data_IF_218046025268
#
_entry.id   IF_218046025268
#
_cell.length_a   1.000
_cell.length_b   1.000
_cell.length_c   1.000
_cell.angle_alpha   90.00
_cell.angle_beta   90.00
_cell.angle_gamma   90.00
#
_symmetry.space_group_name_H-M   'P 1'
#
loop_
_entity.id
_entity.type
_entity.pdbx_description
1 polymer ?
#
# COMPACT_ATOMS: atom_id res chain seq x y z
N UNK A 1 -55.70 -82.75 -3.59
CA UNK A 1 -55.80 -81.73 -3.44
C UNK A 1 -55.61 -81.09 -2.14
N UNK A 2 -55.55 -80.85 -1.04
CA UNK A 2 -55.50 -80.45 -0.11
C UNK A 2 -53.27 -80.32 0.57
N UNK A 3 -52.63 -80.99 -0.55
CA UNK A 3 -51.56 -81.07 -0.03
C UNK A 3 -50.81 -80.29 -1.56
N UNK A 4 -51.32 -80.11 -2.51
CA UNK A 4 -50.81 -79.43 -3.84
C UNK A 4 -51.45 -77.99 -3.45
N UNK A 5 -52.04 -77.24 -3.05
CA UNK A 5 -52.51 -75.91 -2.39
C UNK A 5 -51.53 -75.95 -1.35
N UNK A 6 -51.22 -76.74 -0.83
CA UNK A 6 -50.04 -76.36 0.47
C UNK A 6 -49.02 -76.20 -0.34
N UNK A 7 -48.01 -77.04 -1.23
CA UNK A 7 -47.21 -76.34 -1.96
C UNK A 7 -47.07 -75.17 -2.95
N UNK A 8 -48.43 -75.47 -3.47
CA UNK A 8 -48.30 -73.74 -3.96
C UNK A 8 -48.48 -72.91 -3.36
N UNK A 9 -49.07 -72.80 -2.11
CA UNK A 9 -48.99 -71.56 -0.95
C UNK A 9 -47.35 -71.27 -0.20
N UNK A 10 -46.78 -72.58 0.12
CA UNK A 10 -45.39 -72.81 0.22
C UNK A 10 -44.11 -72.17 -0.40
N UNK A 11 -44.31 -72.25 -1.94
CA UNK A 11 -44.14 -71.94 -2.73
C UNK A 11 -43.55 -70.95 -3.59
N UNK A 12 -45.23 -70.22 -2.99
CA UNK A 12 -45.63 -68.89 -3.56
C UNK A 12 -44.73 -67.64 -2.72
N UNK A 13 -45.25 -68.11 -1.30
CA UNK A 13 -44.41 -67.45 0.22
C UNK A 13 -42.82 -67.49 -0.27
N UNK A 14 -42.23 -69.04 -0.70
CA UNK A 14 -40.44 -68.28 -0.94
C UNK A 14 -39.98 -67.79 -2.18
N UNK A 15 -40.96 -67.42 -3.14
CA UNK A 15 -40.95 -66.61 -4.38
C UNK A 15 -40.91 -65.61 -4.00
N UNK A 16 -41.94 -65.32 -2.90
CA UNK A 16 -42.37 -63.66 -2.75
C UNK A 16 -41.05 -63.43 -1.75
N UNK A 17 -40.48 -63.57 -1.02
CA UNK A 17 -39.16 -63.87 -0.12
C UNK A 17 -38.22 -63.87 -0.68
N UNK A 18 -37.75 -64.19 -1.77
CA UNK A 18 -36.77 -64.44 -2.57
C UNK A 18 -36.92 -63.36 -3.60
N UNK A 19 -38.05 -62.86 -3.91
CA UNK A 19 -38.09 -61.26 -4.49
C UNK A 19 -37.92 -60.67 -3.62
N UNK A 20 -38.16 -59.99 -2.37
CA UNK A 20 -38.52 -59.25 -1.51
C UNK A 20 -36.48 -58.96 -1.24
N UNK A 21 -36.32 -60.38 -0.92
CA UNK A 21 -34.58 -59.87 -0.59
C UNK A 21 -33.66 -59.35 -1.41
N UNK A 22 -34.21 -59.64 -2.58
CA UNK A 22 -33.87 -58.68 -3.58
C UNK A 22 -34.13 -57.72 -4.13
N UNK A 23 -34.99 -57.40 -3.86
CA UNK A 23 -35.46 -55.87 -3.86
C UNK A 23 -34.78 -54.80 -2.11
N UNK A 24 -34.89 -55.62 -1.49
CA UNK A 24 -34.22 -54.98 -0.69
C UNK A 24 -32.26 -54.74 -0.62
N UNK A 25 -31.95 -55.61 -1.03
CA UNK A 25 -30.54 -56.03 -1.33
C UNK A 25 -30.42 -54.86 -2.44
N UNK A 26 -31.06 -54.52 -3.16
CA UNK A 26 -31.02 -53.36 -4.65
C UNK A 26 -31.24 -52.42 -3.82
N UNK A 27 -32.25 -52.01 -3.38
CA UNK A 27 -32.10 -50.85 -2.58
C UNK A 27 -31.15 -50.32 -1.76
N UNK A 28 -30.76 -51.55 -0.66
CA UNK A 28 -29.33 -50.83 -0.08
C UNK A 28 -28.09 -50.92 -0.80
N UNK A 29 -28.03 -51.52 -1.68
CA UNK A 29 -26.81 -50.78 -2.66
C UNK A 29 -27.07 -49.56 -3.34
N UNK A 30 -28.25 -48.90 -3.72
CA UNK A 30 -28.57 -47.57 -4.40
C UNK A 30 -28.27 -47.23 -3.13
N UNK A 31 -28.73 -47.41 -1.71
CA UNK A 31 -28.53 -46.22 -0.80
C UNK A 31 -26.93 -46.21 -0.11
N UNK A 32 -26.34 -47.39 -0.72
CA UNK A 32 -24.76 -46.93 -0.64
C UNK A 32 -24.11 -46.32 -1.53
N UNK A 33 -24.47 -46.46 -2.68
CA UNK A 33 -24.19 -45.21 -3.70
C UNK A 33 -24.26 -43.47 -3.58
N UNK A 34 -25.68 -43.85 -3.03
CA UNK A 34 -26.32 -42.39 -3.04
C UNK A 34 -24.98 -41.65 -1.64
N UNK A 35 -24.92 -42.38 -0.47
CA UNK A 35 -24.16 -42.10 0.29
C UNK A 35 -22.64 -41.80 -0.16
N UNK A 36 -22.26 -42.90 -0.82
CA UNK A 36 -20.74 -42.50 -1.73
C UNK A 36 -20.80 -40.93 -2.58
N UNK A 37 -22.16 -40.78 -2.75
CA UNK A 37 -22.17 -39.45 -4.26
C UNK A 37 -22.38 -38.68 -3.21
N UNK A 38 -23.01 -38.81 -1.74
CA UNK A 38 -23.26 -37.64 -0.90
C UNK A 38 -21.75 -36.89 -0.28
N UNK A 39 -21.76 -38.43 0.29
CA UNK A 39 -20.07 -37.96 0.81
C UNK A 39 -18.75 -36.94 -0.24
N UNK A 40 -19.03 -37.45 -1.39
CA UNK A 40 -17.76 -37.06 -2.58
C UNK A 40 -18.35 -35.69 -2.68
N UNK A 41 -19.99 -35.29 -2.61
CA UNK A 41 -20.30 -34.21 -3.08
C UNK A 41 -19.86 -33.07 -1.78
N UNK A 42 -20.08 -33.63 -0.64
CA UNK A 42 -20.01 -33.17 0.70
C UNK A 42 -18.21 -32.92 0.82
N UNK A 43 -17.42 -33.78 1.14
CA UNK A 43 -15.88 -33.63 0.12
C UNK A 43 -15.45 -32.34 -0.60
N UNK A 44 -15.95 -32.55 -1.51
CA UNK A 44 -16.02 -31.62 -2.53
C UNK A 44 -16.14 -29.83 -2.30
N UNK A 45 -17.21 -30.05 -1.81
CA UNK A 45 -17.81 -28.58 -0.95
C UNK A 45 -16.86 -27.99 0.27
N UNK A 46 -16.54 -28.66 0.77
CA UNK A 46 -15.42 -28.64 2.02
C UNK A 46 -14.56 -27.92 0.96
N UNK A 47 -14.02 -28.64 0.40
CA UNK A 47 -12.66 -28.63 -0.18
C UNK A 47 -12.79 -26.82 -0.84
N UNK A 48 -13.78 -26.40 -1.54
CA UNK A 48 -13.84 -25.55 -2.29
C UNK A 48 -14.13 -24.13 -1.43
N UNK A 49 -14.86 -24.46 0.55
CA UNK A 49 -15.05 -23.54 0.90
C UNK A 49 -13.78 -23.16 1.89
N UNK A 50 -13.07 -24.02 1.65
CA UNK A 50 -11.30 -24.46 2.50
C UNK A 50 -10.18 -23.40 1.60
N UNK A 51 -10.22 -23.59 0.33
CA UNK A 51 -9.75 -22.81 -0.63
C UNK A 51 -9.95 -21.56 -0.38
N UNK A 52 -11.42 -21.43 -0.64
CA UNK A 52 -11.77 -20.09 -0.60
C UNK A 52 -11.34 -19.38 0.36
N UNK A 53 -11.13 -19.83 1.51
CA UNK A 53 -11.27 -19.05 3.00
C UNK A 53 -9.96 -18.77 2.96
N UNK A 54 -8.60 -19.76 2.34
CA UNK A 54 -7.54 -19.45 2.21
C UNK A 54 -6.73 -18.29 1.59
N UNK A 55 -7.57 -18.17 0.39
CA UNK A 55 -7.32 -17.29 -1.07
C UNK A 55 -7.86 -15.79 -0.46
N UNK A 56 -8.90 -15.81 0.37
CA UNK A 56 -9.50 -14.88 1.15
C UNK A 56 -8.34 -14.21 1.91
N UNK A 57 -7.61 -15.28 2.87
CA UNK A 57 -6.72 -14.82 4.00
C UNK A 57 -5.37 -14.31 3.45
N UNK A 58 -4.98 -15.08 2.33
CA UNK A 58 -4.12 -14.48 1.69
C UNK A 58 -3.74 -13.33 0.92
N UNK A 59 -5.47 -13.03 0.26
CA UNK A 59 -5.75 -11.72 -0.37
C UNK A 59 -5.37 -10.96 0.27
N UNK A 60 -6.42 -10.64 1.42
CA UNK A 60 -6.00 -9.94 3.00
C UNK A 60 -4.61 -9.76 3.41
N UNK A 61 -3.90 -10.60 3.39
CA UNK A 61 -2.21 -10.40 3.82
C UNK A 61 -2.07 -9.16 2.93
N UNK A 62 -1.94 -9.51 1.83
CA UNK A 62 -1.50 -8.97 0.69
C UNK A 62 -1.74 -7.49 0.19
N UNK A 63 -2.84 -7.68 0.30
CA UNK A 63 -3.26 -6.01 0.49
C UNK A 63 -2.70 -5.22 1.52
N UNK A 64 -3.24 -5.96 2.51
CA UNK A 64 -2.88 -5.09 3.97
C UNK A 64 -1.01 -4.80 3.79
N UNK A 65 -0.64 -5.37 3.38
CA UNK A 65 1.55 -5.37 2.85
C UNK A 65 1.03 -4.16 2.23
N UNK A 66 0.81 -4.14 1.11
CA UNK A 66 0.63 -3.16 0.19
C UNK A 66 -0.09 -1.81 0.86
N UNK A 67 -0.84 -1.09 1.70
CA UNK A 67 -1.12 -0.29 2.28
C UNK A 67 -0.14 0.05 3.75
N UNK A 68 0.48 -0.70 4.25
CA UNK A 68 1.94 -0.72 5.19
C UNK A 68 2.46 0.35 4.47
N UNK A 69 3.10 -0.79 3.25
CA UNK A 69 4.52 0.40 2.58
C UNK A 69 3.88 1.47 1.71
N UNK A 70 2.59 1.78 1.70
CA UNK A 70 2.70 2.81 1.59
C UNK A 70 2.06 4.00 2.62
N UNK A 71 1.54 3.36 3.68
CA UNK A 71 1.51 4.30 5.14
C UNK A 71 3.82 4.45 5.36
N UNK A 72 4.32 3.32 5.16
CA UNK A 72 5.52 3.60 5.19
C UNK A 72 6.26 4.64 4.74
N UNK A 73 5.85 4.94 3.49
CA UNK A 73 6.67 5.61 2.20
C UNK A 73 6.03 7.02 2.60
N UNK A 74 4.64 7.26 3.08
CA UNK A 74 3.82 8.10 3.64
C UNK A 74 5.03 8.66 4.99
N UNK A 75 4.88 8.20 6.20
CA UNK A 75 5.81 8.54 7.22
C UNK A 75 6.97 9.06 6.89
N UNK A 76 7.93 8.39 5.96
CA UNK A 76 9.50 8.79 5.53
C UNK A 76 9.48 9.97 4.67
N UNK A 77 8.50 10.75 3.82
CA UNK A 77 8.30 11.45 3.20
C UNK A 77 7.90 12.53 4.34
N UNK A 78 6.92 12.58 5.40
CA UNK A 78 6.62 13.63 6.35
C UNK A 78 7.88 13.77 6.97
N UNK A 79 8.63 12.68 7.57
CA UNK A 79 9.82 12.79 8.49
C UNK A 79 11.03 13.49 7.75
N UNK A 80 11.21 13.44 6.31
CA UNK A 80 12.02 13.99 5.88
C UNK A 80 12.01 15.49 6.10
N UNK A 81 10.29 16.09 5.33
CA UNK A 81 9.90 17.24 5.03
C UNK A 81 10.11 17.78 6.51
N UNK A 82 9.88 17.40 7.82
CA UNK A 82 10.19 17.41 9.01
C UNK A 82 11.29 18.25 9.37
N UNK A 83 12.25 17.02 9.08
CA UNK A 83 13.76 17.48 9.39
C UNK A 83 14.32 18.17 8.12
N UNK A 84 13.92 18.73 7.14
CA UNK A 84 13.94 19.69 6.46
C UNK A 84 13.83 21.21 7.08
N UNK A 85 12.58 20.92 7.73
CA UNK A 85 12.10 22.52 7.43
C UNK A 85 12.73 22.68 9.11
N UNK A 86 12.99 21.77 9.94
CA UNK A 86 13.40 22.09 11.11
C UNK A 86 15.05 23.08 10.93
N UNK A 87 15.64 21.93 9.84
CA UNK A 87 17.11 22.12 9.76
C UNK A 87 17.13 23.99 8.83
N UNK A 88 16.08 24.21 8.53
CA UNK A 88 15.97 25.71 8.12
C UNK A 88 15.37 26.38 9.05
N UNK A 89 14.53 26.20 9.90
CA UNK A 89 14.23 27.51 11.01
C UNK A 89 15.89 27.32 11.73
N UNK A 90 16.15 26.14 12.20
CA UNK A 90 17.67 26.30 13.48
C UNK A 90 18.64 26.68 12.60
N UNK A 91 19.21 27.22 10.80
CA UNK A 91 20.08 27.86 9.94
C UNK A 91 19.63 29.45 10.42
N UNK A 92 17.97 29.51 10.41
CA UNK A 92 17.57 31.08 10.60
C UNK A 92 17.92 31.92 11.95
N UNK A 93 17.69 31.10 13.00
CA UNK A 93 17.94 31.36 13.86
C UNK A 93 19.44 31.85 14.53
N UNK A 94 20.32 30.42 13.92
CA UNK A 94 21.75 31.05 13.94
C UNK A 94 22.47 31.66 12.82
N UNK A 95 22.14 32.42 11.86
CA UNK A 95 22.78 33.28 11.22
C UNK A 95 22.59 34.96 11.41
N UNK A 96 23.39 35.21 12.28
CA UNK A 96 23.70 36.80 12.84
C UNK A 96 23.53 37.54 10.92
N UNK A 97 22.55 38.58 11.72
CA UNK A 97 22.44 39.57 10.36
C UNK A 97 22.85 40.77 10.88
N UNK A 98 23.89 41.31 9.64
CA UNK A 98 25.17 42.46 9.78
C UNK A 98 24.01 43.63 9.21
N UNK A 99 24.49 44.86 10.14
CA UNK A 99 23.67 46.23 10.38
C UNK A 99 23.57 46.73 8.80
N UNK A 100 24.48 46.09 7.69
CA UNK A 100 25.00 46.56 6.87
C UNK A 100 24.58 46.17 5.29
N UNK A 101 23.81 45.33 5.43
CA UNK A 101 23.25 44.43 4.54
C UNK A 101 21.87 45.04 3.88
N UNK A 102 21.39 45.46 2.52
CA UNK A 102 20.75 45.67 1.74
C UNK A 102 19.78 44.75 1.94
N UNK A 103 18.11 45.90 2.23
CA UNK A 103 16.81 45.35 2.25
C UNK A 103 16.44 44.04 1.56
N UNK A 104 16.51 44.06 0.37
CA UNK A 104 16.42 43.47 -0.73
C UNK A 104 16.75 41.56 -0.35
N UNK A 105 18.08 41.75 -0.28
CA UNK A 105 18.56 40.11 0.69
C UNK A 105 18.05 39.62 1.38
N UNK A 106 17.64 40.73 2.45
CA UNK A 106 16.89 40.15 3.51
C UNK A 106 15.95 39.43 3.12
N UNK A 107 15.00 40.78 2.28
CA UNK A 107 13.42 40.13 2.07
C UNK A 107 14.01 38.92 1.34
N UNK A 108 14.46 38.78 -0.03
CA UNK A 108 14.56 37.24 -0.59
C UNK A 108 15.19 36.36 0.61
N UNK A 109 16.01 36.27 1.70
CA UNK A 109 16.59 35.35 2.21
C UNK A 109 15.02 35.00 3.64
N UNK A 110 14.46 36.05 3.95
CA UNK A 110 13.14 35.89 4.77
C UNK A 110 11.94 34.85 4.00
N UNK A 111 11.78 35.29 3.07
CA UNK A 111 10.66 34.97 1.56
C UNK A 111 11.14 33.79 1.67
N UNK A 112 12.07 32.94 1.55
CA UNK A 112 12.49 32.24 0.55
C UNK A 112 12.71 31.12 1.60
N UNK A 113 13.19 31.11 3.13
CA UNK A 113 12.78 30.57 4.27
C UNK A 113 11.66 30.25 4.89
N UNK A 114 10.89 31.14 4.45
CA UNK A 114 9.41 30.68 5.01
C UNK A 114 8.81 30.12 4.12
N UNK A 115 8.87 30.60 2.97
CA UNK A 115 8.33 29.67 1.72
C UNK A 115 8.97 28.17 1.79
N UNK A 116 9.67 28.31 2.58
CA UNK A 116 10.03 26.18 2.30
C UNK A 116 9.64 25.80 3.73
N UNK A 117 9.51 26.50 4.82
CA UNK A 117 9.26 25.80 6.18
C UNK A 117 7.78 25.71 5.96
N UNK A 118 6.74 26.31 5.45
CA UNK A 118 5.67 26.26 5.17
C UNK A 118 5.09 25.51 4.26
N UNK A 119 6.09 25.00 2.96
CA UNK A 119 5.85 24.10 1.99
C UNK A 119 5.91 22.91 2.82
N UNK A 120 6.97 22.86 3.17
CA UNK A 120 7.20 21.34 3.98
C UNK A 120 6.52 21.02 5.21
N UNK A 121 5.84 22.03 6.13
CA UNK A 121 5.12 21.73 6.63
C UNK A 121 3.48 21.63 6.02
N UNK A 122 3.24 21.73 5.61
CA UNK A 122 1.75 21.54 4.64
C UNK A 122 2.15 19.91 3.79
N UNK A 123 3.05 20.04 2.81
CA UNK A 123 3.52 18.44 2.57
C UNK A 123 3.33 17.41 3.94
N UNK A 124 4.36 18.07 4.90
CA UNK A 124 3.93 16.72 6.14
C UNK A 124 2.56 16.58 6.55
N UNK A 125 1.99 17.52 7.06
CA UNK A 125 0.21 17.50 7.71
C UNK A 125 -0.26 16.60 6.40
N UNK A 126 -0.11 16.97 5.31
CA UNK A 126 -0.71 16.19 4.37
C UNK A 126 -0.83 14.50 3.92
N UNK A 127 0.96 14.49 3.97
CA UNK A 127 1.04 12.95 4.57
C UNK A 127 0.42 12.47 5.49
N UNK A 128 0.49 12.76 6.68
CA UNK A 128 0.19 12.27 7.81
C UNK A 128 -1.56 12.41 7.86
N UNK A 129 -2.35 12.97 7.15
CA UNK A 129 -3.67 13.19 7.05
C UNK A 129 -3.83 11.90 6.12
N UNK A 130 -2.85 11.96 4.94
CA UNK A 130 -3.35 10.71 4.16
C UNK A 130 -2.53 9.01 5.11
N UNK A 131 -1.63 9.29 5.99
CA UNK A 131 -1.29 8.11 6.78
C UNK A 131 -2.67 7.81 7.34
N UNK A 132 -3.41 8.37 7.99
CA UNK A 132 -4.81 8.52 9.20
C UNK A 132 -5.19 8.05 8.00
N UNK A 133 -5.93 8.00 6.98
CA UNK A 133 -6.68 7.58 6.00
C UNK A 133 -6.28 6.11 5.35
N UNK A 134 -5.19 5.53 5.57
CA UNK A 134 -4.68 4.54 5.14
C UNK A 134 -5.02 3.75 6.63
N UNK A 135 -4.81 4.05 7.56
CA UNK A 135 -4.53 3.09 8.64
C UNK A 135 -6.21 2.83 9.09
N UNK A 136 -6.52 3.73 8.91
CA UNK A 136 -8.30 3.53 9.44
C UNK A 136 -8.93 2.70 8.00
N UNK A 137 -8.48 2.75 6.61
CA UNK A 137 -8.85 2.23 6.07
C UNK A 137 -8.64 0.66 5.83
N UNK A 138 -7.33 0.47 6.58
CA UNK A 138 -6.59 -0.81 6.59
C UNK A 138 -7.37 -1.91 8.06
N UNK A 139 -7.80 -0.61 8.81
CA UNK A 139 -8.44 -1.86 10.16
C UNK A 139 -9.50 -1.53 10.05
N UNK A 140 -10.71 -1.02 9.13
CA UNK A 140 -11.93 -1.20 9.26
C UNK A 140 -12.77 -1.26 8.04
N UNK A 141 -11.96 -1.13 6.71
CA UNK A 141 -12.78 -1.19 5.47
C UNK A 141 -11.89 -2.03 4.36
N UNK A 142 -10.95 -2.63 4.39
CA UNK A 142 -10.39 -3.88 4.11
C UNK A 142 -10.69 -4.97 4.43
N UNK A 143 -11.32 -5.21 5.12
CA UNK A 143 -12.10 -6.85 5.52
C UNK A 143 -12.93 -7.26 5.10
N UNK A 144 -14.20 -5.55 5.40
CA UNK A 144 -15.21 -5.66 4.24
C UNK A 144 -15.20 -5.88 3.21
N UNK A 145 -14.27 -5.20 2.61
CA UNK A 145 -14.35 -5.40 0.81
C UNK A 145 -13.74 -6.44 0.65
N UNK A 146 -13.28 -7.11 1.02
CA UNK A 146 -12.56 -8.49 0.37
C UNK A 146 -13.23 -9.42 0.73
N UNK A 147 -14.54 -9.39 1.97
CA UNK A 147 -15.46 -10.48 2.46
C UNK A 147 -16.32 -10.15 1.07
N UNK A 148 -16.76 -8.64 0.76
CA UNK A 148 -17.77 -8.79 -0.40
C UNK A 148 -17.64 -9.28 -1.85
N UNK A 149 -15.62 -9.64 -1.65
CA UNK A 149 -15.33 -9.77 -3.32
C UNK A 149 -15.80 -10.87 -3.80
N UNK A 150 -16.11 -11.14 -5.15
CA UNK A 150 -16.46 -12.38 -5.77
C UNK A 150 -15.25 -12.90 -6.08
N UNK A 151 -15.06 -14.64 -6.26
CA UNK A 151 -14.50 -15.60 -6.06
C UNK A 151 -13.39 -15.14 -7.46
N UNK A 152 -13.90 -14.85 -8.45
CA UNK A 152 -13.14 -14.31 -9.75
C UNK A 152 -12.92 -13.19 -9.53
N UNK A 153 -12.88 -12.09 -8.77
CA UNK A 153 -12.11 -10.93 -8.73
C UNK A 153 -11.33 -10.74 -7.95
N UNK A 154 -11.28 -12.05 -6.97
CA UNK A 154 -9.96 -11.99 -5.84
C UNK A 154 -8.72 -12.45 -6.11
N UNK A 155 -8.49 -12.56 -7.74
CA UNK A 155 -7.65 -12.88 -8.31
C UNK A 155 -6.53 -11.86 -8.70
N UNK A 156 -7.75 -10.97 -9.55
CA UNK A 156 -7.30 -9.87 -10.27
C UNK A 156 -7.48 -8.40 -9.80
N UNK A 157 -8.55 -7.90 -8.76
CA UNK A 157 -8.73 -6.69 -8.11
C UNK A 157 -8.12 -6.31 -7.02
N UNK A 158 -7.63 -5.36 -6.98
CA UNK A 158 -7.02 -4.64 -5.79
C UNK A 158 -8.15 -3.95 -5.38
N UNK A 159 -8.72 -4.08 -3.94
CA UNK A 159 -9.78 -2.92 -3.22
C UNK A 159 -8.65 -1.64 -3.12
N UNK A 160 -7.24 -1.77 -2.25
CA UNK A 160 -6.89 -0.66 -1.93
C UNK A 160 -6.76 0.34 -2.85
N UNK A 161 -6.60 -0.14 -4.46
CA UNK A 161 -5.40 0.50 -5.41
C UNK A 161 -6.71 1.08 -6.16
N UNK A 162 -8.21 0.61 -6.09
CA UNK A 162 -9.38 1.29 -6.54
C UNK A 162 -9.39 2.75 -5.64
N UNK A 163 -9.67 2.37 -4.72
CA UNK A 163 -9.95 3.38 -3.45
C UNK A 163 -8.75 4.11 -3.14
N UNK A 164 -7.56 4.13 -3.21
CA UNK A 164 -6.40 4.83 -2.86
C UNK A 164 -6.27 6.02 -4.51
N UNK A 165 -6.83 5.11 -5.94
CA UNK A 165 -6.94 5.90 -6.89
C UNK A 165 -8.03 7.66 -6.63
N UNK A 166 -8.99 7.01 -6.39
CA UNK A 166 -10.48 7.84 -6.31
C UNK A 166 -10.14 8.91 -5.06
N UNK A 167 -9.77 8.59 -3.89
CA UNK A 167 -9.77 9.23 -2.65
C UNK A 167 -8.53 10.02 -2.12
N UNK A 168 -7.02 9.23 -2.41
CA UNK A 168 -6.16 9.28 -2.08
C UNK A 168 -4.83 10.27 -3.41
N UNK A 169 -4.91 9.49 -4.56
CA UNK A 169 -4.11 10.00 -5.02
C UNK A 169 -4.05 11.18 -5.81
N UNK A 170 -4.86 12.28 -5.84
CA UNK A 170 -4.80 13.68 -5.74
C UNK A 170 -4.59 14.28 -4.66
N UNK A 171 -4.68 14.17 -3.58
CA UNK A 171 -4.03 14.84 -2.59
C UNK A 171 -2.39 14.76 -2.16
N UNK A 172 -2.13 12.99 -2.51
CA UNK A 172 -1.06 12.68 -2.85
C UNK A 172 0.02 13.63 -3.62
N UNK A 173 -0.46 13.65 -4.63
CA UNK A 173 0.22 14.59 -6.25
C UNK A 173 0.23 16.09 -5.46
N UNK A 174 -0.80 16.12 -4.91
CA UNK A 174 -0.83 18.09 -3.69
C UNK A 174 0.53 17.88 -3.29
N UNK A 175 0.28 16.84 -2.23
CA UNK A 175 1.71 16.70 -1.11
C UNK A 175 2.94 16.55 -1.96
N UNK A 176 2.84 16.48 -3.16
CA UNK A 176 4.58 15.73 -3.42
C UNK A 176 4.93 17.01 -4.29
N UNK A 177 3.64 17.92 -5.03
CA UNK A 177 4.20 18.85 -5.68
C UNK A 177 4.78 20.49 -4.18
N UNK A 178 3.91 20.17 -3.37
CA UNK A 178 4.47 20.81 -1.85
C UNK A 178 5.91 20.95 -2.08
N UNK A 179 6.09 19.47 -1.81
CA UNK A 179 7.72 18.68 -1.40
C UNK A 179 8.47 19.26 -2.71
N UNK A 180 8.37 19.36 -4.12
CA UNK A 180 8.90 19.67 -4.82
C UNK A 180 8.90 21.29 -5.14
N UNK A 181 8.16 21.88 -4.65
CA UNK A 181 8.62 23.62 -4.72
C UNK A 181 9.18 23.85 -3.18
N UNK A 182 8.80 23.61 -2.47
CA UNK A 182 10.03 23.81 -0.88
C UNK A 182 11.21 23.21 -1.67
N UNK A 183 11.41 21.91 -2.02
CA UNK A 183 13.15 21.86 -2.53
C UNK A 183 13.51 22.61 -3.51
N UNK A 184 12.80 23.59 -4.00
CA UNK A 184 12.99 24.19 -5.34
C UNK A 184 13.45 25.64 -4.45
N UNK A 185 12.71 26.31 -3.88
CA UNK A 185 12.90 27.33 -2.79
C UNK A 185 13.79 27.07 -1.84
N UNK A 186 14.18 25.87 -1.47
CA UNK A 186 15.45 25.70 -0.68
C UNK A 186 17.15 26.22 -1.54
N UNK A 187 16.89 25.63 -2.63
CA UNK A 187 18.23 26.27 -3.28
C UNK A 187 18.14 28.10 -3.62
N UNK A 188 17.12 28.23 -3.95
CA UNK A 188 17.05 29.80 -3.82
C UNK A 188 17.21 30.38 -2.51
N UNK A 189 17.31 29.65 -1.35
CA UNK A 189 17.27 30.19 0.24
C UNK A 189 18.92 30.14 0.53
N UNK A 190 19.46 28.85 0.03
CA UNK A 190 21.01 28.75 -0.07
C UNK A 190 21.63 30.22 -0.57
N UNK A 191 21.33 30.16 -1.67
CA UNK A 191 21.74 30.99 -2.71
C UNK A 191 21.48 33.00 -1.78
N UNK A 192 21.02 32.92 -1.34
CA UNK A 192 20.23 34.38 -0.45
C UNK A 192 21.08 34.00 0.77
N UNK A 193 21.27 33.24 1.55
CA UNK A 193 21.98 32.87 2.84
C UNK A 193 23.73 33.25 2.53
N UNK A 194 24.08 32.89 1.19
CA UNK A 194 25.46 32.94 0.94
C UNK A 194 25.57 34.49 0.81
N UNK A 195 25.03 35.25 0.54
CA UNK A 195 24.98 36.91 0.31
C UNK A 195 24.59 37.43 1.50
N UNK A 196 24.74 36.89 2.56
CA UNK A 196 24.73 37.59 4.11
C UNK A 196 25.33 36.89 4.94
N UNK A 197 25.54 35.67 5.02
CA UNK A 197 26.99 35.40 5.90
C UNK A 197 28.46 35.67 5.21
N UNK A 198 28.37 36.01 3.42
CA UNK A 198 29.91 36.27 2.88
C UNK A 198 29.64 37.52 2.48
N UNK A 199 28.73 38.55 3.29
CA UNK A 199 29.00 40.05 2.80
C UNK A 199 30.40 40.77 2.17
N UNK A 200 31.23 40.25 2.50
CA UNK A 200 32.72 40.72 2.81
C UNK A 200 33.78 40.56 1.76
N UNK A 201 32.95 38.90 1.20
CA UNK A 201 33.87 38.06 0.21
C UNK A 201 32.73 37.99 -1.24
N UNK A 202 32.43 38.71 -2.12
CA UNK A 202 31.79 38.60 -3.37
C UNK A 202 31.91 37.35 -4.04
N UNK A 203 33.56 37.17 -4.19
CA UNK A 203 33.99 35.74 -5.11
C UNK A 203 33.43 34.54 -4.10
N UNK A 204 33.25 34.74 -2.75
CA UNK A 204 33.16 33.59 -2.06
C UNK A 204 31.14 33.32 -2.46
N UNK A 205 30.73 34.18 -2.07
CA UNK A 205 29.06 34.69 -2.18
C UNK A 205 28.36 34.17 -3.73
N UNK A 206 29.39 34.63 -4.81
CA UNK A 206 29.18 34.26 -5.76
C UNK A 206 29.19 32.79 -6.36
N UNK A 207 30.11 32.34 -5.89
CA UNK A 207 30.53 30.69 -5.82
C UNK A 207 29.59 29.99 -5.86
N UNK A 208 28.79 30.25 -4.21
CA UNK A 208 27.91 29.23 -3.41
C UNK A 208 26.60 29.39 -4.12
N UNK A 209 26.38 30.88 -4.85
CA UNK A 209 24.82 31.25 -5.35
C UNK A 209 25.41 30.31 -6.76
N UNK A 210 26.43 30.22 -7.64
CA UNK A 210 26.18 29.76 -8.74
C UNK A 210 26.43 27.85 -8.48
N UNK A 211 26.81 27.53 -7.45
CA UNK A 211 26.33 26.35 -7.05
C UNK A 211 25.11 25.58 -6.80
N UNK A 212 24.67 26.19 -6.22
CA UNK A 212 23.39 26.60 -5.84
C UNK A 212 22.36 26.67 -6.98
N UNK A 213 22.46 27.73 -7.57
CA UNK A 213 21.76 27.31 -8.75
C UNK A 213 21.76 26.08 -9.82
N UNK A 214 23.38 25.83 -10.05
CA UNK A 214 23.57 24.53 -10.96
C UNK A 214 22.64 23.46 -10.34
N UNK A 215 22.64 23.14 -8.86
CA UNK A 215 21.98 22.49 -8.46
C UNK A 215 20.79 22.20 -8.31
N UNK A 216 20.08 23.67 -8.76
CA UNK A 216 18.42 23.85 -9.16
C UNK A 216 18.51 23.37 -10.50
N UNK A 217 18.87 23.41 -11.20
CA UNK A 217 18.93 23.31 -12.78
C UNK A 217 19.27 21.74 -12.88
N UNK A 218 19.98 20.94 -12.38
CA UNK A 218 20.54 20.05 -12.16
C UNK A 218 19.25 19.28 -11.75
N UNK A 219 18.59 19.30 -10.38
CA UNK A 219 17.33 19.15 -9.57
C UNK A 219 16.37 19.33 -11.30
N UNK A 220 16.31 20.66 -11.62
CA UNK A 220 14.33 20.76 -12.40
C UNK A 220 14.68 19.69 -13.67
N UNK A 221 16.44 19.50 -14.10
CA UNK A 221 16.22 18.89 -14.99
C UNK A 221 16.54 17.39 -15.28
N UNK A 222 16.61 17.00 -14.25
CA UNK A 222 16.65 15.51 -13.91
C UNK A 222 15.71 14.58 -12.76
N UNK A 223 15.49 15.50 -12.07
CA UNK A 223 14.89 15.26 -10.85
C UNK A 223 12.87 15.58 -11.13
N UNK A 224 13.16 16.58 -10.85
CA UNK A 224 11.14 16.94 -11.23
C UNK A 224 10.56 17.10 -12.62
N UNK A 225 11.78 16.42 -13.86
CA UNK A 225 11.25 15.95 -15.27
C UNK A 225 10.88 14.33 -15.39
N UNK A 226 11.51 13.91 -14.75
CA UNK A 226 11.48 12.21 -14.23
C UNK A 226 10.02 12.19 -13.69
N UNK A 227 10.10 12.64 -12.28
CA UNK A 227 8.95 13.12 -11.46
C UNK A 227 7.33 13.29 -12.12
N UNK A 228 7.59 14.64 -12.60
CA UNK A 228 6.56 14.76 -13.53
C UNK A 228 5.52 14.07 -14.59
N UNK A 229 6.46 13.56 -14.89
CA UNK A 229 6.12 12.37 -16.33
C UNK A 229 5.72 11.26 -15.69
N UNK A 230 6.17 10.54 -14.11
CA UNK A 230 5.43 9.37 -13.49
C UNK A 230 3.97 10.11 -12.55
N UNK A 231 4.13 11.33 -12.40
CA UNK A 231 2.87 11.89 -11.79
C UNK A 231 1.67 12.02 -12.54
N UNK A 232 2.31 11.95 -13.59
CA UNK A 232 0.78 12.24 -15.13
C UNK A 232 0.09 10.61 -14.54
N UNK A 233 -1.48 10.57 -14.43
CA UNK A 233 -2.07 9.51 -14.38
C UNK A 233 -1.85 9.08 -15.81
N UNK A 234 -1.98 8.05 -15.87
CA UNK A 234 -2.61 7.52 -17.94
C UNK A 234 -3.63 8.42 -18.12
N UNK A 235 -3.52 8.63 -19.17
CA UNK A 235 -5.06 9.32 -19.60
C UNK A 235 -6.02 7.94 -20.24
N UNK A 236 -6.81 8.58 -19.14
CA UNK A 236 -8.11 7.45 -19.73
C UNK A 236 -8.22 7.70 -21.14
N UNK A 237 -7.83 6.87 -22.05
CA UNK A 237 -8.45 7.26 -23.06
C UNK A 237 -10.12 7.25 -23.14
N UNK A 238 -10.72 8.19 -23.45
CA UNK A 238 -12.42 8.29 -23.81
C UNK A 238 -12.21 7.52 -24.75
N UNK A 239 -13.05 6.22 -25.08
CA UNK A 239 -13.52 6.06 -26.61
C UNK A 239 -14.59 7.09 -26.92
N UNK A 240 -13.97 7.96 -28.25
CA UNK A 240 -15.20 8.70 -28.90
C UNK A 240 -15.99 7.89 -29.50
N UNK A 241 -17.04 7.62 -28.42
CA UNK A 241 -18.17 7.60 -29.59
C UNK A 241 -19.30 8.50 -30.50
N UNK A 242 -17.92 8.18 -31.69
CA UNK A 242 -18.37 8.41 -32.66
C UNK A 242 -19.88 7.95 -33.47
N UNK A 243 -21.16 7.78 -32.94
CA UNK A 243 -21.91 7.29 -33.51
C UNK A 243 -21.98 7.66 -35.11
N UNK A 244 -22.24 6.33 -35.59
CA UNK A 244 -22.19 6.42 -37.43
C UNK A 244 -22.88 5.13 -37.03
N UNK A 245 -24.41 4.83 -37.15
CA UNK A 245 -24.78 3.67 -37.61
C UNK A 245 -24.64 3.28 -39.18
N UNK A 246 -25.06 1.77 -39.32
CA UNK A 246 -25.18 1.03 -40.54
C UNK A 246 -25.56 -0.49 -40.08
N UNK A 247 -26.11 -0.89 -40.48
CA UNK A 247 -26.78 -1.98 -40.35
C UNK A 247 -26.10 -3.13 -41.07
N UNK A 248 -25.96 -4.69 -40.43
CA UNK A 248 -25.92 -5.58 -41.41
C UNK A 248 -25.67 -6.83 -40.54
N UNK A 249 -25.89 -8.22 -41.10
CA UNK A 249 -26.15 -9.46 -40.04
C UNK A 249 -24.64 -10.59 -39.64
N UNK A 250 -24.76 -10.87 -38.86
CA UNK A 250 -24.02 -11.98 -38.11
C UNK A 250 -22.93 -13.14 -39.37
N UNK A 251 -21.52 -13.12 -39.29
CA UNK A 251 -20.93 -14.15 -39.60
C UNK A 251 -19.87 -14.28 -38.51
N UNK A 252 -19.80 -15.91 -38.66
CA UNK A 252 -19.20 -16.83 -37.57
C UNK A 252 -17.34 -16.50 -38.07
N UNK A 253 -16.37 -16.31 -37.55
CA UNK A 253 -15.33 -16.79 -37.94
C UNK A 253 -14.04 -16.03 -37.41
N UNK A 254 -13.40 -16.97 -35.99
CA UNK A 254 -12.58 -17.38 -35.54
C UNK A 254 -10.98 -15.97 -35.94
N UNK A 255 -10.53 -15.56 -35.05
CA UNK A 255 -9.05 -15.29 -34.43
C UNK A 255 -8.19 -14.59 -35.15
N UNK A 256 -7.29 -13.82 -34.07
CA UNK A 256 -5.82 -13.17 -33.79
C UNK A 256 -5.60 -11.28 -33.75
N UNK A 257 -6.55 -10.43 -33.15
CA UNK A 257 -5.55 -9.48 -32.51
C UNK A 257 -5.93 -9.18 -31.44
N UNK A 258 -5.15 -9.71 -30.30
CA UNK A 258 -4.60 -9.32 -29.14
C UNK A 258 -3.62 -9.94 -28.77
N UNK A 259 -2.38 -9.47 -28.96
CA UNK A 259 -0.92 -9.31 -28.47
C UNK A 259 -0.72 -7.75 -28.30
N UNK A 260 -1.39 -7.23 -26.96
CA UNK A 260 -0.63 -5.91 -26.37
C UNK A 260 -1.67 -5.40 -24.92
N UNK A 261 -0.90 -5.79 -23.97
CA UNK A 261 -1.22 -5.43 -22.64
C UNK A 261 -0.33 -6.47 -21.51
N UNK A 262 0.48 -6.68 -21.62
CA UNK A 262 1.45 -7.36 -20.60
C UNK A 262 2.25 -6.85 -19.96
N UNK A 263 2.54 -6.44 -18.29
CA UNK A 263 3.69 -6.07 -18.13
C UNK A 263 3.76 -4.63 -17.44
N UNK A 264 3.09 -4.49 -15.92
CA UNK A 264 4.27 -3.50 -15.58
C UNK A 264 3.36 -3.30 -13.41
N UNK A 265 2.75 -4.28 -12.86
CA UNK A 265 2.98 -3.91 -11.88
C UNK A 265 3.04 -5.18 -10.63
N UNK A 266 3.72 -6.21 -10.96
CA UNK A 266 4.12 -7.54 -10.42
C UNK A 266 5.53 -7.28 -9.99
N UNK A 267 5.82 -6.48 -9.14
CA UNK A 267 7.55 -6.09 -8.32
C UNK A 267 7.03 -7.10 -6.81
N UNK A 268 7.18 -8.61 -7.12
CA UNK A 268 7.21 -9.32 -5.69
C UNK A 268 8.72 -8.53 -4.81
N UNK A 269 8.70 -8.51 -3.57
CA UNK A 269 9.50 -8.15 -3.03
C UNK A 269 10.44 -9.87 -2.71
N UNK A 270 11.77 -9.62 -3.23
CA UNK A 270 12.76 -10.63 -3.32
C UNK A 270 13.48 -10.16 -1.92
N UNK A 271 12.86 -11.49 -0.87
CA UNK A 271 13.68 -11.44 0.11
C UNK A 271 14.94 -12.21 -0.36
N UNK A 272 16.08 -11.71 0.63
CA UNK A 272 17.29 -12.11 0.54
C UNK A 272 17.13 -13.68 2.03
N UNK A 273 16.98 -14.54 1.40
CA UNK A 273 17.63 -15.71 2.45
C UNK A 273 19.18 -16.01 2.59
N UNK A 274 19.74 -15.68 3.70
CA UNK A 274 20.56 -16.06 4.05
C UNK A 274 21.60 -15.08 5.43
N UNK A 275 21.10 -15.61 6.78
CA UNK A 275 22.68 -16.74 7.53
C UNK A 275 21.77 -17.22 8.44
N UNK A 276 21.26 -18.53 8.76
CA UNK A 276 21.36 -19.35 9.76
C UNK A 276 22.34 -18.88 10.84
N UNK A 277 21.97 -18.30 11.94
CA UNK A 277 22.51 -19.02 13.33
C UNK A 277 22.23 -19.05 14.54
N UNK A 278 21.72 -20.23 14.89
CA UNK A 278 21.19 -20.79 16.25
C UNK A 278 21.63 -20.59 17.45
N UNK A 279 20.44 -19.79 18.68
CA UNK A 279 20.82 -19.72 19.81
C UNK A 279 19.19 -19.99 20.37
N UNK A 280 19.55 -20.97 21.24
CA UNK A 280 18.08 -21.56 21.86
C UNK A 280 17.35 -20.27 23.04
N UNK A 281 16.19 -20.33 23.33
CA UNK A 281 15.57 -20.39 24.48
C UNK A 281 16.89 -20.51 25.90
N UNK A 282 16.36 -19.56 26.77
CA UNK A 282 15.91 -19.55 28.01
C UNK A 282 14.95 -18.25 28.97
N UNK A 283 13.88 -18.12 29.05
CA UNK A 283 13.31 -17.58 30.23
C UNK A 283 12.71 -18.81 31.35
N UNK A 284 12.81 -18.45 32.74
CA UNK A 284 12.69 -17.30 33.14
C UNK A 284 12.96 -16.60 34.59
N UNK A 285 13.31 -15.39 34.70
CA UNK A 285 12.35 -15.73 36.62
C UNK A 285 13.34 -14.67 37.39
N UNK A 286 13.28 -13.59 37.44
CA UNK A 286 13.31 -12.67 38.80
C UNK A 286 13.24 -11.42 38.74
N UNK A 287 12.22 -10.52 39.07
CA UNK A 287 12.09 -9.19 39.47
C UNK A 287 12.19 -9.50 41.16
N UNK A 288 13.48 -8.65 42.31
CA UNK A 288 12.50 -7.42 42.27
C UNK A 288 13.43 -6.38 42.73
N UNK A 289 12.94 -4.72 42.58
CA UNK A 289 13.08 -3.61 43.81
C UNK A 289 14.03 -2.65 43.36
N UNK A 290 13.93 -1.55 43.18
CA UNK A 290 14.49 -0.48 44.10
C UNK A 290 16.25 -0.05 43.61
N UNK A 291 15.97 1.17 43.63
CA UNK A 291 15.71 2.67 44.24
C UNK A 291 15.88 3.61 43.51
N UNK A 292 15.76 5.15 43.72
CA UNK A 292 16.14 6.37 43.59
C UNK A 292 17.70 6.40 43.21
N UNK A 293 17.97 7.78 42.55
CA UNK A 293 17.69 9.23 43.03
C UNK A 293 18.07 10.27 42.12
N UNK A 294 17.43 11.42 42.28
CA UNK A 294 17.39 12.47 41.71
C UNK A 294 18.33 13.43 42.51
N UNK A 295 19.66 13.88 41.62
CA UNK A 295 20.16 14.86 42.45
C UNK A 295 21.00 15.87 41.30
N UNK A 296 20.74 17.07 41.35
CA UNK A 296 20.56 18.36 41.05
C UNK A 296 21.87 18.86 41.83
N UNK A 297 23.06 19.25 41.25
CA UNK A 297 23.98 19.90 41.18
C UNK A 297 24.83 21.14 41.07
N UNK A 298 23.95 22.59 41.32
CA UNK A 298 24.25 23.65 41.48
C UNK A 298 25.45 24.05 41.98
N UNK A 299 26.42 24.75 41.81
CA UNK A 299 27.52 25.33 42.68
C UNK A 299 27.85 26.62 41.84
N UNK A 300 27.83 27.55 42.90
CA UNK A 300 28.10 29.07 42.58
C UNK A 300 29.36 29.66 42.10
N UNK A 301 29.25 31.39 41.95
CA UNK A 301 30.47 31.88 42.20
C UNK A 301 31.89 32.12 42.55
N UNK A 302 32.64 32.63 42.11
CA UNK A 302 33.21 33.96 42.61
C UNK A 302 33.50 34.86 41.77
N UNK A 303 33.71 35.83 41.66
CA UNK A 303 34.91 37.09 40.76
C UNK A 303 35.60 36.86 42.21
N UNK A 304 36.83 38.47 42.01
CA UNK A 304 36.66 39.58 40.80
C UNK A 304 37.69 39.50 39.54
#
# INVERSE_FOLDING_TARGET
MASAVVNALFGSYDLRNAKQWRDEDMAYREQEIQWLNDDIVRAHQWRLADIERFLRREKMQSEHLVCEARAEQLSTVSEQATLLCGFIVSAMCNVGVPDNVHAYVLFLYTVSGTAVCVAMLICAVMCTNLQLAVTRYAAHTLEDSVRTMDMTQLEWGSPFSSWWLTRCEKEQMTAYKFMLFGVASFFFYLGAVSWIQFYMSTGTSLSISSLSFVGFLIWQLRIASKWRYLLTPPSSGTPESSGASVSGPPQSGRSAHLSALSHSYLSAPRTPASLTLRKSMLEPTSVPASASTFTKSITPTDAP
#
